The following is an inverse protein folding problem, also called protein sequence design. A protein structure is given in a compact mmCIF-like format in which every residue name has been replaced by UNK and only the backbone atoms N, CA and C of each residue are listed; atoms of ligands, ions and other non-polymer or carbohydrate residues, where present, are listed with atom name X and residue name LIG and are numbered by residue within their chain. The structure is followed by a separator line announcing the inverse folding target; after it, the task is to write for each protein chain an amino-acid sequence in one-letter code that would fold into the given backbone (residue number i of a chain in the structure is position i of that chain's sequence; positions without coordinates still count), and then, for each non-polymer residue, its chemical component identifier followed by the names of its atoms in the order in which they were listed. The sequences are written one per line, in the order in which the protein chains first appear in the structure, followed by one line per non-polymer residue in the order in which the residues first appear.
data_IF_734610236496
#
_entry.id   IF_734610236496
#
_cell.length_a   1.000
_cell.length_b   1.000
_cell.length_c   1.000
_cell.angle_alpha   90.00
_cell.angle_beta   90.00
_cell.angle_gamma   90.00
#
_symmetry.space_group_name_H-M   'P 1'
#
loop_
_entity.id
_entity.type
_entity.pdbx_description
1 polymer ?
#
# COMPACT_ATOMS: atom_id res chain seq x y z
N UNK A 1 -2.50 14.80 -7.26
CA UNK A 1 -3.55 13.87 -5.85
C UNK A 1 -2.43 12.39 -6.29
N UNK A 2 -2.79 11.54 -5.22
CA UNK A 2 -2.30 10.29 -4.96
C UNK A 2 -3.34 9.28 -5.40
N UNK A 3 -3.10 7.80 -6.08
CA UNK A 3 -4.69 7.38 -6.79
C UNK A 3 -3.96 5.35 -5.69
N UNK A 4 -4.72 5.31 -4.72
CA UNK A 4 -4.36 3.73 -4.40
C UNK A 4 -4.76 2.89 -4.70
N UNK A 5 -4.32 1.66 -5.62
CA UNK A 5 -4.99 0.21 -6.02
C UNK A 5 -5.03 -0.81 -5.17
N UNK A 6 -5.96 -0.41 -4.48
CA UNK A 6 -6.29 -1.37 -3.27
C UNK A 6 -6.63 -2.40 -3.47
N UNK A 7 -7.38 -2.83 -4.65
CA UNK A 7 -7.05 -4.24 -4.99
C UNK A 7 -5.84 -5.39 -5.35
N UNK A 8 -5.61 -4.28 -6.24
CA UNK A 8 -4.50 -4.71 -6.96
C UNK A 8 -3.21 -5.46 -5.31
N UNK A 9 -3.51 -4.35 -4.89
CA UNK A 9 -2.36 -4.69 -3.19
C UNK A 9 -3.14 -5.68 -2.36
N UNK A 10 -4.48 -5.45 -2.40
CA UNK A 10 -4.92 -6.77 -1.05
C UNK A 10 -5.04 -8.36 -2.08
N UNK A 11 -4.91 -8.53 -3.24
CA UNK A 11 -5.18 -9.70 -4.01
C UNK A 11 -3.08 -9.38 -4.25
N UNK A 12 -2.37 -9.22 -4.47
CA UNK A 12 -1.05 -9.64 -4.41
C UNK A 12 -0.32 -9.83 -3.03
N UNK A 13 -0.51 -8.80 -2.53
CA UNK A 13 -0.22 -9.05 -0.62
C UNK A 13 -1.17 -9.47 0.22
N UNK A 14 -2.37 -9.37 0.14
CA UNK A 14 -3.07 -9.89 1.39
C UNK A 14 -3.17 -11.50 1.25
N UNK A 15 -3.78 -11.39 -0.26
CA UNK A 15 -4.11 -12.99 -0.14
C UNK A 15 -3.17 -13.65 -1.10
N UNK A 16 -1.67 -13.03 -1.94
CA UNK A 16 -1.09 -14.67 -2.42
C UNK A 16 0.30 -14.41 -1.53
N UNK A 17 0.42 -13.32 -0.88
CA UNK A 17 1.70 -13.26 -0.17
C UNK A 17 1.50 -13.63 1.50
N UNK A 18 0.53 -13.53 1.79
CA UNK A 18 -0.06 -13.67 3.34
C UNK A 18 -1.06 -14.37 3.25
N UNK A 19 -1.52 -15.55 2.12
CA UNK A 19 -2.93 -16.54 2.73
C UNK A 19 -3.69 -15.84 3.34
N UNK A 20 -4.67 -14.72 2.91
CA UNK A 20 -5.32 -13.60 3.28
C UNK A 20 -5.18 -13.68 5.02
N UNK A 21 -3.99 -13.74 5.57
CA UNK A 21 -3.56 -13.39 7.36
C UNK A 21 -3.14 -11.61 7.26
N UNK A 22 -4.76 -11.22 7.80
CA UNK A 22 -4.74 -9.72 7.55
C UNK A 22 -3.84 -9.67 9.38
N UNK A 23 -3.46 -10.04 10.26
CA UNK A 23 -2.72 -9.58 10.91
C UNK A 23 -1.27 -9.77 10.66
N UNK A 24 -0.34 -11.00 10.28
CA UNK A 24 0.99 -11.31 9.68
C UNK A 24 1.39 -9.78 8.74
N UNK A 25 0.01 -9.35 7.65
CA UNK A 25 0.23 -8.70 7.44
C UNK A 25 0.23 -6.85 7.84
N UNK A 26 -0.30 -7.23 8.76
CA UNK A 26 -0.31 -5.44 9.16
C UNK A 26 1.05 -5.69 10.02
N UNK A 27 1.57 -6.46 10.49
CA UNK A 27 2.76 -6.24 11.23
C UNK A 27 3.65 -6.38 10.45
N UNK A 28 3.86 -6.58 9.22
CA UNK A 28 5.01 -6.69 8.30
C UNK A 28 5.40 -5.19 7.75
N UNK A 29 3.62 -4.94 7.18
CA UNK A 29 3.78 -3.14 7.29
C UNK A 29 3.76 -2.26 8.45
N UNK A 30 4.12 -2.63 8.90
CA UNK A 30 4.33 -1.71 10.75
C UNK A 30 2.74 -0.62 10.71
N UNK A 31 1.55 -1.61 10.37
CA UNK A 31 0.34 -1.01 10.39
C UNK A 31 -0.48 -1.61 11.70
N UNK A 32 -1.67 -1.00 12.27
CA UNK A 32 -2.67 -1.45 12.97
C UNK A 32 -3.38 -2.50 11.97
N UNK A 33 -3.65 -3.43 12.08
CA UNK A 33 -4.94 -3.96 11.79
C UNK A 33 -6.42 -3.45 11.24
N UNK A 34 -6.92 -2.33 11.82
CA UNK A 34 -7.34 -1.59 11.77
C UNK A 34 -7.18 -0.87 10.40
N UNK A 35 -6.42 0.14 10.28
CA UNK A 35 -5.68 0.95 9.44
C UNK A 35 -5.50 0.53 8.14
N UNK A 36 -5.15 -1.23 7.98
CA UNK A 36 -4.86 -2.09 6.67
C UNK A 36 -6.39 -2.37 6.56
N UNK A 37 -7.08 -3.08 7.29
CA UNK A 37 -8.56 -3.06 6.79
C UNK A 37 -9.24 -1.82 5.95
N UNK A 38 -9.21 -0.60 6.57
CA UNK A 38 -9.41 0.71 6.17
C UNK A 38 -9.39 0.98 5.15
N UNK A 39 -8.09 0.79 4.60
CA UNK A 39 -7.39 1.00 3.45
C UNK A 39 -7.30 -0.19 2.62
N UNK A 40 -7.66 -1.10 2.39
CA UNK A 40 -8.34 -2.20 2.02
C UNK A 40 -9.94 -2.34 1.26
N UNK A 41 -10.60 -1.93 2.29
CA UNK A 41 -11.82 -1.56 1.75
C UNK A 41 -12.03 0.00 1.16
N UNK A 42 -11.24 0.86 0.94
CA UNK A 42 -11.21 1.89 0.63
C UNK A 42 -12.35 2.91 1.42
N UNK A 43 -11.93 2.66 2.64
CA UNK A 43 -12.74 3.01 3.96
C UNK A 43 -11.97 4.23 4.75
N UNK A 44 -10.88 4.54 3.70
CA UNK A 44 -9.70 5.50 4.54
C UNK A 44 -9.24 6.66 3.33
N UNK A 45 -8.96 7.81 3.52
CA UNK A 45 -7.68 8.24 2.60
C UNK A 45 -6.69 8.04 3.12
N UNK A 46 -5.65 7.41 2.36
CA UNK A 46 -4.19 7.04 2.90
C UNK A 46 -3.72 8.12 3.22
N UNK A 47 -3.51 8.90 4.44
CA UNK A 47 -2.32 9.56 4.83
C UNK A 47 -1.00 9.25 4.10
N UNK A 48 0.30 10.62 4.62
CA UNK A 48 1.54 10.26 3.91
C UNK A 48 2.42 9.25 4.16
N UNK A 49 1.74 8.93 5.41
CA UNK A 49 3.05 7.92 6.86
C UNK A 49 2.40 6.38 6.66
N UNK A 50 0.81 6.44 5.82
CA UNK A 50 0.50 4.91 5.13
C UNK A 50 1.35 4.94 4.26
N UNK A 51 1.29 6.40 2.89
CA UNK A 51 1.70 5.49 1.98
C UNK A 51 3.41 5.55 2.48
N UNK A 52 4.04 6.05 3.22
CA UNK A 52 5.49 5.78 3.40
C UNK A 52 5.54 4.48 3.89
N UNK A 53 4.85 4.06 4.42
CA UNK A 53 4.85 2.43 4.79
C UNK A 53 4.69 1.76 4.02
N UNK A 54 3.98 1.19 3.41
CA UNK A 54 3.94 0.87 1.97
C UNK A 54 4.93 1.23 1.18
N UNK A 55 5.52 2.30 0.53
CA UNK A 55 6.32 2.30 -0.35
C UNK A 55 7.85 1.55 0.68
N UNK A 56 8.14 2.03 1.45
CA UNK A 56 8.96 1.25 2.63
C UNK A 56 8.97 -0.13 2.09
N UNK A 57 7.29 -1.07 2.96
CA UNK A 57 7.66 -2.14 2.62
C UNK A 57 7.74 -2.27 1.13
N UNK A 58 7.38 -1.79 -0.02
CA UNK A 58 7.71 -2.75 -1.14
C UNK A 58 8.97 -2.16 -1.54
N UNK A 59 10.07 -1.43 -1.33
CA UNK A 59 11.43 -1.39 -1.27
C UNK A 59 12.22 -2.69 -0.57
N UNK A 60 11.57 -2.68 0.59
CA UNK A 60 12.27 -4.09 1.61
C UNK A 60 12.00 -4.88 0.98
N UNK A 61 10.97 -5.85 -0.05
CA UNK A 61 10.52 -6.88 -0.67
C UNK A 61 10.75 -7.19 -2.26
N UNK A 62 11.87 -5.40 -2.96
CA UNK A 62 11.80 -6.12 -3.77
C UNK A 62 10.48 -5.71 -5.18
N UNK A 63 9.64 -5.17 -4.41
CA UNK A 63 8.25 -4.93 -5.09
C UNK A 63 8.53 -3.58 -5.94
N UNK A 64 7.64 -3.09 -7.08
CA UNK A 64 7.01 -1.89 -7.87
C UNK A 64 6.00 -1.07 -6.94
N UNK A 65 6.49 -0.91 -6.27
CA UNK A 65 5.18 0.41 -5.45
C UNK A 65 4.73 1.04 -6.55
N UNK A 66 4.99 1.20 -7.62
CA UNK A 66 4.00 2.08 -8.63
C UNK A 66 2.75 1.34 -9.07
N UNK A 67 3.38 -0.55 -8.70
CA UNK A 67 1.97 -1.03 -9.30
C UNK A 67 0.82 -0.94 -8.19
N UNK A 68 0.90 -0.37 -6.77
CA UNK A 68 0.20 -0.02 -5.93
C UNK A 68 -0.47 1.42 -5.58
N UNK A 69 0.35 2.22 -5.99
CA UNK A 69 0.60 3.88 -5.62
C UNK A 69 0.45 4.29 -7.24
N UNK A 70 -0.31 5.03 -7.57
CA UNK A 70 -0.20 5.89 -8.65
C UNK A 70 -0.37 7.64 -8.31
N UNK A 71 0.99 7.86 -8.84
CA UNK A 71 1.14 9.53 -8.53
C UNK A 71 0.52 10.36 -9.53
N UNK A 72 -0.68 10.87 -9.68
CA UNK A 72 -1.59 11.98 -10.75
C UNK A 72 -0.56 12.95 -10.68
N UNK A 73 0.80 12.96 -11.33
CA UNK A 73 1.49 14.42 -12.13
C UNK A 73 0.51 14.68 -12.80
N UNK A 74 -0.14 15.99 -12.51
CA UNK A 74 -0.31 16.67 -14.18
C UNK A 74 0.48 17.68 -14.17
N UNK A 75 1.95 17.59 -13.62
CA UNK A 75 2.89 18.01 -14.07
C UNK A 75 4.09 17.17 -13.79
N UNK A 76 4.87 16.50 -15.13
CA UNK A 76 6.30 16.42 -15.03
C UNK A 76 6.96 15.98 -13.96
N UNK A 77 7.49 14.80 -14.29
CA UNK A 77 8.48 13.61 -13.55
C UNK A 77 9.61 14.96 -12.68
N UNK A 78 9.51 14.29 -11.32
CA UNK A 78 10.89 14.86 -10.66
C UNK A 78 10.96 13.84 -9.59
N UNK A 79 11.16 12.84 -9.56
CA UNK A 79 10.83 11.61 -8.47
C UNK A 79 12.31 11.74 -7.73
N UNK A 80 12.15 11.98 -6.43
CA UNK A 80 13.26 12.40 -5.51
C UNK A 80 13.72 11.02 -5.17
#
# INVERSE_FOLDING_TARGET
MFKFKSEAFKQDILIDKYNNNLEKCAKELNLSKKILSNILNKKYLLGITTLKRIIFYCKKNNLDSKKYIHYNNDEGEKIL
#
